data_IF_184540600696
#
_entry.id   IF_184540600696
#
_cell.length_a   1.000
_cell.length_b   1.000
_cell.length_c   1.000
_cell.angle_alpha   90.00
_cell.angle_beta   90.00
_cell.angle_gamma   90.00
#
_symmetry.space_group_name_H-M   'P 1'
#
loop_
_entity.id
_entity.type
_entity.pdbx_description
1 polymer ?
#
# COMPACT_ATOMS: atom_id res chain seq x y z
N UNK A 1 -12.04 7.36 6.19
CA UNK A 1 -12.47 7.98 7.55
C UNK A 1 -13.54 8.17 7.61
N UNK A 2 -14.58 7.61 7.18
CA UNK A 2 -15.96 7.62 8.12
C UNK A 2 -16.06 6.43 9.07
N UNK A 3 -14.88 5.51 8.60
CA UNK A 3 -15.18 4.05 9.65
C UNK A 3 -13.81 4.23 10.22
N UNK A 4 -13.22 5.73 10.77
CA UNK A 4 -12.18 5.82 11.59
C UNK A 4 -11.16 4.77 12.01
N UNK A 5 -10.87 4.31 10.20
CA UNK A 5 -9.68 3.63 10.49
C UNK A 5 -8.32 4.37 10.52
N UNK A 6 -7.45 4.27 10.79
CA UNK A 6 -6.10 4.74 11.28
C UNK A 6 -5.96 4.82 9.34
N UNK A 7 -5.18 5.74 9.01
CA UNK A 7 -4.28 5.50 7.88
C UNK A 7 -3.23 6.37 7.77
N UNK A 8 -1.99 5.37 7.20
CA UNK A 8 -0.82 5.22 7.06
C UNK A 8 0.06 5.63 5.82
N UNK A 9 0.08 6.67 5.60
CA UNK A 9 0.91 7.22 4.38
C UNK A 9 2.52 7.01 3.56
N UNK A 10 2.59 6.23 3.17
CA UNK A 10 4.24 5.59 3.36
C UNK A 10 4.94 6.39 1.97
N UNK A 11 6.29 6.79 2.59
CA UNK A 11 6.83 7.95 1.16
C UNK A 11 8.15 6.99 1.01
N UNK A 12 8.80 6.93 -0.45
CA UNK A 12 9.85 6.76 -0.46
C UNK A 12 11.31 7.57 -0.22
N UNK A 13 11.88 6.95 0.39
CA UNK A 13 12.94 8.17 0.79
C UNK A 13 14.16 7.91 -0.17
N UNK A 14 14.57 8.59 -1.38
CA UNK A 14 15.22 7.87 -2.10
C UNK A 14 16.80 9.02 -1.86
N UNK A 15 16.89 9.95 -0.74
CA UNK A 15 18.27 10.55 -0.44
C UNK A 15 19.43 10.19 -0.99
N UNK A 16 20.13 10.75 -1.72
CA UNK A 16 21.13 10.73 -1.90
C UNK A 16 21.34 8.83 -3.31
N UNK A 17 20.27 9.18 -4.02
CA UNK A 17 19.99 7.92 -5.57
C UNK A 17 19.75 9.06 -6.23
N UNK A 18 19.31 10.35 -6.37
CA UNK A 18 18.93 11.42 -7.52
C UNK A 18 17.49 11.34 -7.72
N UNK A 19 16.62 10.13 -6.90
CA UNK A 19 14.78 9.99 -7.43
C UNK A 19 14.53 10.22 -5.97
N UNK A 20 13.14 10.54 -5.99
CA UNK A 20 12.55 10.63 -4.80
C UNK A 20 13.28 11.44 -3.79
N UNK A 21 14.01 12.37 -3.61
CA UNK A 21 14.91 13.61 -2.66
C UNK A 21 13.71 13.54 -1.91
N UNK A 22 14.01 13.29 -0.51
CA UNK A 22 12.84 14.13 0.51
C UNK A 22 12.92 15.78 0.11
N UNK A 23 11.39 15.94 0.51
CA UNK A 23 11.06 17.45 0.03
C UNK A 23 10.87 18.12 -1.31
N UNK A 24 11.04 16.80 -2.50
CA UNK A 24 11.42 17.42 -3.84
C UNK A 24 10.02 17.07 -4.20
N UNK A 25 9.64 17.12 -5.79
CA UNK A 25 8.27 17.22 -5.80
C UNK A 25 7.82 15.77 -6.08
N UNK A 26 8.61 14.71 -6.51
CA UNK A 26 8.67 13.76 -7.13
C UNK A 26 8.14 12.75 -5.89
N UNK A 27 9.01 13.46 -4.41
CA UNK A 27 8.15 12.79 -3.37
C UNK A 27 7.71 13.24 -2.45
N UNK A 28 6.73 14.21 -2.37
CA UNK A 28 5.52 14.96 -2.24
C UNK A 28 4.41 13.99 -2.41
N UNK A 29 3.11 13.72 -1.09
CA UNK A 29 2.16 13.25 -1.50
C UNK A 29 1.38 14.21 -2.56
N UNK A 30 0.45 13.49 -3.56
CA UNK A 30 -0.39 13.97 -4.67
C UNK A 30 -1.41 15.17 -3.52
N UNK A 31 -1.43 16.19 -4.18
CA UNK A 31 -2.19 17.34 -3.84
C UNK A 31 -3.85 16.82 -3.42
N UNK A 32 -4.62 15.83 -4.30
CA UNK A 32 -5.45 15.17 -4.44
C UNK A 32 -5.87 14.06 -2.65
N UNK A 33 -4.62 13.86 -2.21
CA UNK A 33 -4.27 12.99 -1.01
C UNK A 33 -4.59 13.95 0.50
N UNK A 34 -5.50 14.42 0.51
CA UNK A 34 -5.68 14.74 1.70
C UNK A 34 -5.45 14.29 3.29
N UNK A 35 -4.28 14.79 3.51
CA UNK A 35 -3.50 13.86 5.27
C UNK A 35 -4.18 14.88 6.12
N UNK A 36 -4.57 14.50 6.94
CA UNK A 36 -5.35 14.58 8.48
C UNK A 36 -3.84 14.73 9.26
N UNK A 37 -4.31 15.50 10.36
CA UNK A 37 -3.43 15.35 11.66
C UNK A 37 -3.10 13.94 12.23
N UNK A 38 -4.35 13.59 12.07
CA UNK A 38 -4.55 12.29 12.71
C UNK A 38 -3.54 11.05 11.73
N UNK A 39 -3.08 11.63 10.82
CA UNK A 39 -2.91 10.41 10.15
C UNK A 39 -1.28 10.13 10.58
N UNK A 40 -1.11 9.34 10.44
CA UNK A 40 0.56 8.28 10.34
C UNK A 40 1.12 8.44 8.76
N UNK A 41 2.46 9.10 8.72
CA UNK A 41 3.60 9.51 7.64
C UNK A 41 4.89 8.06 8.48
N UNK A 42 5.41 7.47 7.05
CA UNK A 42 6.06 6.43 7.61
C UNK A 42 7.29 6.80 6.36
N UNK A 43 8.35 6.61 6.26
CA UNK A 43 9.67 6.98 5.49
C UNK A 43 9.89 5.31 5.36
N UNK A 44 10.19 4.99 3.57
CA UNK A 44 10.52 4.06 3.65
C UNK A 44 12.23 3.90 2.59
N UNK A 45 12.72 3.14 2.77
CA UNK A 45 13.95 2.83 2.02
C UNK A 45 14.40 1.60 0.79
N UNK A 46 13.25 0.97 1.14
CA UNK A 46 13.35 -0.21 -0.58
C UNK A 46 12.02 -0.40 -0.29
N UNK A 47 11.35 -1.41 -1.61
CA UNK A 47 10.48 -1.56 -1.80
C UNK A 47 9.28 -1.74 -0.75
N UNK A 48 9.79 -3.26 -0.07
CA UNK A 48 9.18 -3.49 1.35
C UNK A 48 9.32 -2.78 2.38
N UNK A 49 7.55 -2.14 2.73
CA UNK A 49 7.50 -1.12 3.65
C UNK A 49 8.04 -1.74 5.04
N UNK A 50 7.77 -2.98 5.44
CA UNK A 50 8.22 -3.65 6.76
C UNK A 50 9.63 -3.34 6.87
N UNK A 51 10.63 -3.06 5.44
CA UNK A 51 12.09 -3.44 5.60
C UNK A 51 12.96 -2.22 6.65
N UNK A 52 13.33 -2.41 7.66
CA UNK A 52 13.78 -1.18 8.55
C UNK A 52 13.20 0.20 8.51
N UNK A 53 12.04 -0.29 8.52
CA UNK A 53 10.99 1.09 9.17
C UNK A 53 10.02 0.89 10.44
N UNK A 54 8.95 1.68 10.62
CA UNK A 54 8.46 2.12 12.04
C UNK A 54 7.00 0.83 11.38
N UNK A 55 6.85 0.65 10.40
CA UNK A 55 5.84 0.23 10.48
C UNK A 55 5.15 -1.19 11.07
N UNK A 56 5.67 -1.96 11.26
CA UNK A 56 5.92 -3.22 12.20
C UNK A 56 5.70 -2.81 13.61
N UNK A 57 5.89 -2.01 14.28
CA UNK A 57 5.63 -1.51 15.51
C UNK A 57 4.40 -0.42 15.72
N UNK A 58 3.72 0.31 14.49
CA UNK A 58 2.79 1.14 14.97
C UNK A 58 1.68 -0.16 14.34
N UNK A 59 1.52 -0.52 13.76
CA UNK A 59 0.77 -1.93 13.25
C UNK A 59 0.52 -2.67 14.61
N UNK A 60 1.47 -2.65 15.68
CA UNK A 60 1.42 -3.72 16.42
C UNK A 60 0.57 -2.20 17.75
N UNK A 61 1.27 -1.25 17.73
CA UNK A 61 0.31 -0.32 19.20
C UNK A 61 -0.68 -0.44 18.73
N UNK A 62 -1.37 0.14 17.68
CA UNK A 62 -2.80 0.38 17.12
C UNK A 62 -3.72 -1.06 17.18
N UNK A 63 -3.15 -1.94 17.30
CA UNK A 63 -3.22 -3.60 17.49
C UNK A 63 -4.08 -3.87 15.94
N UNK A 64 -3.52 -3.42 14.82
CA UNK A 64 -4.48 -3.63 13.38
C UNK A 64 -3.62 -5.18 13.29
N UNK A 65 -4.49 -6.47 12.36
CA UNK A 65 -4.80 -7.65 12.24
C UNK A 65 -5.04 -7.68 10.82
N UNK A 66 -5.38 -6.39 10.11
CA UNK A 66 -5.95 -6.32 8.89
C UNK A 66 -5.78 -4.91 8.06
N UNK A 67 -5.43 -5.44 6.75
CA UNK A 67 -4.38 -4.18 6.00
C UNK A 67 -5.37 -4.03 5.15
N UNK A 68 -6.06 -2.93 4.49
CA UNK A 68 -6.35 -2.06 2.90
C UNK A 68 -4.88 -1.56 2.59
N UNK A 69 -4.55 -2.45 1.21
CA UNK A 69 -3.30 -1.85 0.64
C UNK A 69 -3.72 -0.84 -0.63
N UNK A 70 -2.94 0.26 -1.21
CA UNK A 70 -3.40 1.29 -2.04
C UNK A 70 -1.84 1.56 -2.59
N UNK A 71 -1.82 1.96 -3.65
CA UNK A 71 -0.50 3.24 -4.01
C UNK A 71 0.19 2.94 -5.05
N UNK A 72 1.45 2.91 -5.65
CA UNK A 72 2.00 2.97 -6.40
C UNK A 72 3.79 1.78 -5.88
N UNK A 73 4.35 1.44 -7.21
CA UNK A 73 4.13 0.72 -8.08
C UNK A 73 3.73 -0.58 -7.50
N UNK A 74 2.55 -0.77 -8.58
CA UNK A 74 1.73 -2.39 -8.49
C UNK A 74 2.91 -3.38 -8.64
N UNK A 75 3.55 -3.37 -9.00
CA UNK A 75 5.01 -4.72 -9.52
C UNK A 75 6.13 -4.03 -8.95
N UNK A 76 6.14 -3.53 -7.91
CA UNK A 76 7.25 -3.35 -7.19
C UNK A 76 6.81 -3.01 -5.40
N UNK A 77 6.75 -1.70 -5.06
CA UNK A 77 6.44 -1.73 -3.63
C UNK A 77 5.06 -2.14 -3.14
N UNK A 78 3.80 -1.95 -4.06
CA UNK A 78 2.70 -3.09 -3.43
C UNK A 78 3.01 -4.35 -3.47
N UNK A 79 3.37 -5.07 -4.45
CA UNK A 79 3.22 -6.39 -4.52
C UNK A 79 4.71 -6.54 -3.44
N UNK A 80 5.74 -6.10 -2.97
CA UNK A 80 6.28 -6.45 -2.07
C UNK A 80 6.07 -6.59 -0.37
N UNK A 81 5.24 -5.31 -0.44
CA UNK A 81 4.77 -5.06 0.95
C UNK A 81 3.71 -6.33 0.99
N UNK A 82 2.76 -6.45 0.08
CA UNK A 82 1.71 -7.63 0.12
C UNK A 82 2.43 -8.87 0.76
N UNK A 83 3.73 -9.51 -0.16
CA UNK A 83 4.26 -10.49 0.19
C UNK A 83 4.74 -10.39 1.47
N UNK A 84 5.50 -9.07 2.11
CA UNK A 84 5.84 -8.63 3.22
C UNK A 84 4.98 -9.23 4.59
N UNK A 85 3.88 -8.49 4.10
CA UNK A 85 2.79 -8.47 4.89
C UNK A 85 1.75 -10.09 5.52
N UNK A 86 2.14 -11.00 4.20
CA UNK A 86 1.57 -12.31 4.65
C UNK A 86 2.43 -13.20 5.29
N UNK A 87 3.59 -12.90 4.79
CA UNK A 87 4.86 -13.61 6.13
C UNK A 87 4.68 -12.83 7.58
N UNK A 88 3.76 -12.01 8.18
CA UNK A 88 3.09 -11.50 9.26
C UNK A 88 2.00 -11.69 9.61
N UNK A 89 1.31 -12.96 8.60
CA UNK A 89 0.12 -13.12 9.01
C UNK A 89 -0.97 -12.05 9.36
N UNK A 90 -0.71 -11.02 8.76
CA UNK A 90 -1.81 -10.60 8.61
C UNK A 90 -2.90 -10.27 7.23
N UNK A 91 -4.05 -10.13 7.38
CA UNK A 91 -5.11 -10.20 6.60
C UNK A 91 -4.64 -9.25 5.68
N UNK A 92 -5.09 -9.42 4.35
CA UNK A 92 -4.78 -8.39 3.40
C UNK A 92 -6.28 -7.98 2.50
N UNK A 93 -6.79 -6.99 2.34
CA UNK A 93 -7.72 -6.48 1.18
C UNK A 93 -6.62 -5.55 0.19
N UNK A 94 -6.41 -6.12 -1.02
CA UNK A 94 -5.85 -5.07 -2.12
C UNK A 94 -7.23 -4.17 -2.64
N UNK A 95 -6.98 -3.11 -2.44
CA UNK A 95 -8.25 -2.31 -3.34
C UNK A 95 -7.69 -2.09 -4.66
N UNK A 96 -8.59 -3.08 -5.95
CA UNK A 96 -8.49 -3.08 -7.00
C UNK A 96 -8.11 -2.07 -7.94
N UNK A 97 -8.80 -1.32 -7.77
CA UNK A 97 -8.63 -0.16 -8.61
C UNK A 97 -8.42 1.55 -7.61
N UNK A 98 -7.24 0.76 -6.87
CA UNK A 98 -6.52 1.54 -6.04
C UNK A 98 -5.24 1.56 -5.92
N UNK A 99 -4.49 0.92 -6.74
CA UNK A 99 -3.29 0.85 -6.88
C UNK A 99 -2.81 0.99 -8.59
N UNK A 100 -1.75 1.14 -8.97
CA UNK A 100 -1.49 1.87 -9.83
C UNK A 100 0.77 1.17 -10.60
N UNK A 101 0.81 1.55 -11.90
CA UNK A 101 2.12 1.49 -12.35
C UNK A 101 2.27 2.13 -13.09
N UNK A 102 3.78 2.88 -13.54
CA UNK A 102 3.87 2.94 -14.92
C UNK A 102 3.97 1.81 -16.19
N UNK A 103 4.27 2.47 -17.33
CA UNK A 103 4.63 1.69 -18.56
C UNK A 103 5.54 0.93 -18.57
N UNK A 104 5.64 -0.05 -19.18
CA UNK A 104 6.79 -1.07 -19.09
C UNK A 104 7.47 -1.19 -20.61
N UNK A 105 8.20 -1.22 -21.22
CA UNK A 105 8.91 -1.76 -22.74
C UNK A 105 8.37 -2.69 -23.17
N UNK A 106 7.77 -3.73 -22.09
CA UNK A 106 7.38 -4.56 -22.94
C UNK A 106 5.98 -4.99 -22.13
N UNK A 107 5.92 -3.85 -21.66
CA UNK A 107 3.90 -4.73 -21.13
C UNK A 107 3.51 -3.46 -20.53
N UNK A 108 1.95 -3.34 -21.18
CA UNK A 108 1.54 -2.07 -20.32
C UNK A 108 0.85 -1.88 -19.17
N UNK A 109 0.63 -0.25 -18.73
CA UNK A 109 0.61 -0.60 -16.84
C UNK A 109 -0.91 -1.53 -16.46
N UNK A 110 -1.63 -1.21 -17.44
CA UNK A 110 -3.16 -1.82 -17.32
C UNK A 110 -3.01 -3.34 -16.95
N UNK A 111 -1.73 -3.69 -18.14
CA UNK A 111 -1.72 -5.25 -17.83
C UNK A 111 -0.86 -5.82 -16.83
N UNK A 112 -0.07 -4.68 -16.51
CA UNK A 112 0.59 -5.22 -15.28
C UNK A 112 -0.20 -5.36 -14.08
N UNK A 113 -1.58 -4.22 -13.87
CA UNK A 113 -2.65 -4.32 -12.86
C UNK A 113 -3.24 -5.24 -13.13
N UNK A 114 -3.70 -5.28 -14.23
CA UNK A 114 -4.59 -6.76 -14.54
C UNK A 114 -4.11 -8.35 -13.88
N UNK A 115 -2.71 -8.27 -14.37
CA UNK A 115 -1.70 -9.53 -13.75
C UNK A 115 -1.83 -9.63 -12.27
N UNK A 116 -1.44 -8.59 -11.63
CA UNK A 116 -1.19 -8.34 -10.13
C UNK A 116 -2.50 -8.84 -9.24
N UNK A 117 -3.76 -8.45 -9.67
CA UNK A 117 -4.90 -8.48 -9.31
C UNK A 117 -5.36 -9.75 -9.84
N UNK A 118 -5.25 -10.41 -10.77
CA UNK A 118 -5.45 -11.84 -10.67
C UNK A 118 -4.89 -12.61 -9.42
N UNK A 119 -3.04 -12.83 -10.13
CA UNK A 119 -2.32 -13.84 -8.83
C UNK A 119 -2.44 -12.78 -7.27
N UNK A 120 -2.75 -12.20 -6.74
CA UNK A 120 -3.51 -11.75 -5.30
C UNK A 120 -4.66 -12.47 -5.22
N UNK A 121 -5.50 -12.32 -6.11
CA UNK A 121 -6.93 -13.34 -5.71
C UNK A 121 -6.62 -14.95 -6.08
N UNK A 122 -5.83 -15.51 -6.45
CA UNK A 122 -5.03 -16.63 -6.70
C UNK A 122 -4.19 -17.39 -5.86
N UNK A 123 -3.53 -16.14 -4.48
CA UNK A 123 -2.76 -16.54 -3.53
C UNK A 123 -3.25 -17.08 -2.64
N UNK A 124 -2.30 -18.26 -2.15
CA UNK A 124 -2.64 -19.12 -0.75
C UNK A 124 -1.85 -18.91 0.08
N UNK A 125 -2.01 -17.99 1.42
CA UNK A 125 -1.31 -17.23 2.54
C UNK A 125 -1.34 -18.87 3.38
N UNK A 126 0.10 -18.79 3.89
CA UNK A 126 -0.09 -19.89 5.11
C UNK A 126 -1.22 -19.62 6.75
N UNK A 127 -1.08 -18.64 6.59
CA UNK A 127 -2.40 -18.22 7.62
C UNK A 127 -2.60 -16.90 7.18
N UNK A 128 -4.26 -16.71 7.90
CA UNK A 128 -4.35 -15.11 7.24
C UNK A 128 -5.08 -15.17 5.57
N UNK A 129 -5.39 -13.95 5.25
CA UNK A 129 -6.03 -14.11 3.83
C UNK A 129 -5.38 -13.22 2.96
N UNK A 130 -5.77 -13.10 1.88
CA UNK A 130 -5.90 -11.83 1.18
C UNK A 130 -6.92 -12.22 -0.01
N UNK A 131 -7.41 -11.06 -0.27
CA UNK A 131 -8.64 -10.54 -1.29
C UNK A 131 -8.18 -9.45 -2.00
N UNK A 132 -8.88 -9.30 -2.97
CA UNK A 132 -8.82 -8.42 -4.00
C UNK A 132 -10.36 -7.62 -4.03
N UNK A 133 -10.22 -6.30 -3.94
CA UNK A 133 -11.99 -6.00 -3.87
C UNK A 133 -11.95 -4.48 -4.17
N UNK A 134 -12.84 -4.07 -5.29
CA UNK A 134 -12.97 -2.79 -5.40
C UNK A 134 -13.20 -2.05 -4.41
N UNK A 135 -13.24 0.01 -4.71
CA UNK A 135 -13.56 0.42 -3.45
C UNK A 135 -14.93 0.40 -3.05
N UNK A 136 -15.28 0.27 -4.16
CA UNK A 136 -17.08 0.42 -3.66
C UNK A 136 -17.97 -1.24 -3.21
N UNK A 137 -17.21 -1.87 -3.30
CA UNK A 137 -17.25 -3.20 -2.84
C UNK A 137 -16.68 -3.41 -1.00
N UNK A 138 -15.31 -2.79 -0.72
CA UNK A 138 -15.10 -2.52 0.67
C UNK A 138 -16.09 -1.28 1.48
N UNK A 139 -16.73 -0.24 0.39
CA UNK A 139 -17.81 0.52 1.30
C UNK A 139 -18.33 0.18 1.56
N UNK A 140 -19.27 -0.53 0.86
CA UNK A 140 -20.38 -1.88 1.18
C UNK A 140 -20.35 -2.57 2.23
N UNK A 141 -18.95 -3.27 2.57
CA UNK A 141 -18.94 -3.92 4.01
C UNK A 141 -18.84 -3.74 5.19
N UNK A 142 -19.56 -4.33 5.64
CA UNK A 142 -19.83 -3.22 7.25
C UNK A 142 -18.68 -3.96 8.48
N UNK A 143 -17.55 -4.75 7.92
CA UNK A 143 -17.03 -5.13 8.75
C UNK A 143 -15.33 -4.44 9.07
N UNK A 144 -15.26 -4.21 10.16
CA UNK A 144 -13.95 -2.92 10.67
C UNK A 144 -12.59 -2.84 10.58
N UNK A 145 -11.64 -1.96 9.99
CA UNK A 145 -10.52 -2.64 9.46
C UNK A 145 -9.14 -1.23 9.29
N UNK A 146 -7.72 -1.15 9.31
CA UNK A 146 -7.33 -0.18 8.90
C UNK A 146 -6.47 -0.22 7.22
N UNK A 147 -6.73 1.01 6.46
CA UNK A 147 -6.19 1.30 5.44
C UNK A 147 -4.47 2.03 5.38
N UNK A 148 -3.34 1.04 4.51
CA UNK A 148 -2.14 1.44 4.43
C UNK A 148 -2.35 2.05 2.73
N UNK A 149 -1.68 3.12 2.50
CA UNK A 149 -1.14 3.69 1.47
C UNK A 149 0.00 4.12 1.06
N UNK A 150 0.68 3.61 -0.04
CA UNK A 150 2.03 3.49 -0.05
C UNK A 150 1.61 4.36 -1.49
N UNK A 151 1.75 5.47 -1.10
CA UNK A 151 2.04 6.75 -2.51
C UNK A 151 3.26 7.32 -3.32
N UNK A 152 2.70 7.25 -4.16
CA UNK A 152 3.96 8.06 -4.84
C UNK A 152 3.62 9.17 -5.56
N UNK A 153 4.21 10.18 -5.18
CA UNK A 153 4.44 11.47 -5.65
C UNK A 153 4.29 11.54 -7.35
N UNK A 154 3.79 11.12 -8.39
CA UNK A 154 3.63 11.50 -9.73
C UNK A 154 4.65 12.16 -10.40
#
# INVERSE_FOLDING_TARGET
>A
RERNFPVIYIQHDGTGTGEFEKNSLDWENLDELIVEPTDFRIDKYANDIFYKSELQSKLTELNVTELFITGCATDFCVESTIQSALTKDYNITVVENGHTTGERPHLKAEKVIEHYNWVWRNMIPTNGKIEVKNFEEIKNDTTTMAIINTGFGA
#
